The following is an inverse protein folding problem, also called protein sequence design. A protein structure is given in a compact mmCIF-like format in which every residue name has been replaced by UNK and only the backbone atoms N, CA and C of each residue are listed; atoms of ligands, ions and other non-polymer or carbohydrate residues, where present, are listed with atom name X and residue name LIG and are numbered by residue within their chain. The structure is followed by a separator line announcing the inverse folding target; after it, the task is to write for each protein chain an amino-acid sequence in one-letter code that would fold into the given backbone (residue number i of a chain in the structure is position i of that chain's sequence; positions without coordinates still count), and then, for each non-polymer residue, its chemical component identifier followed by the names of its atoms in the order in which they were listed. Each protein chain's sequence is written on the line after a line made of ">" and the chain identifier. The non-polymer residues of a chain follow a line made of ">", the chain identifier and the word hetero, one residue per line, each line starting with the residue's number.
data_IF_478547665623
#
_entry.id   IF_478547665623
#
_cell.length_a   1.000
_cell.length_b   1.000
_cell.length_c   1.000
_cell.angle_alpha   90.00
_cell.angle_beta   90.00
_cell.angle_gamma   90.00
#
_symmetry.space_group_name_H-M   'P 1'
#
loop_
_entity.id
_entity.type
_entity.pdbx_description
1 polymer ?
#
# COMPACT_ATOMS: atom_id res chain seq x y z
N UNK A 1 5.17 13.00 15.21
CA UNK A 1 4.53 11.72 16.23
C UNK A 1 5.81 10.80 16.56
N UNK A 2 6.98 10.92 15.48
CA UNK A 2 8.16 10.07 15.96
C UNK A 2 8.81 9.98 17.05
N UNK A 3 8.82 11.22 17.40
CA UNK A 3 9.68 11.57 18.70
C UNK A 3 9.30 11.26 20.16
N UNK A 4 7.95 10.93 19.92
CA UNK A 4 7.10 9.85 21.14
C UNK A 4 7.33 8.88 21.21
N UNK A 5 7.26 8.05 20.34
CA UNK A 5 7.43 6.57 19.89
C UNK A 5 8.96 6.26 19.94
N UNK A 6 9.93 7.15 19.58
CA UNK A 6 11.40 6.99 19.31
C UNK A 6 11.19 5.40 17.96
N UNK A 7 10.62 5.78 16.79
CA UNK A 7 9.96 5.47 16.07
C UNK A 7 11.33 4.53 15.23
N UNK A 8 11.98 5.63 14.89
CA UNK A 8 13.44 5.35 14.31
C UNK A 8 14.37 4.03 15.25
N UNK A 9 14.19 3.16 16.93
CA UNK A 9 14.49 3.06 17.45
C UNK A 9 13.64 1.40 17.82
N UNK A 10 12.67 1.40 16.99
CA UNK A 10 11.84 0.92 17.07
C UNK A 10 11.93 -0.58 15.54
N UNK A 11 12.54 -1.58 16.20
CA UNK A 11 12.50 -2.82 15.29
C UNK A 11 11.89 -2.75 14.11
N UNK A 12 10.69 -3.07 14.39
CA UNK A 12 9.60 -3.24 13.64
C UNK A 12 8.94 -2.01 12.63
N UNK A 13 9.81 -0.51 12.81
CA UNK A 13 9.49 0.38 11.86
C UNK A 13 10.61 0.03 10.60
N UNK A 14 10.71 0.08 9.33
CA UNK A 14 11.05 1.10 8.38
C UNK A 14 12.05 2.11 8.89
N UNK A 15 13.16 2.40 9.12
CA UNK A 15 14.19 3.70 9.07
C UNK A 15 13.78 4.69 7.77
N UNK A 16 14.21 6.02 8.52
CA UNK A 16 13.67 6.90 6.94
C UNK A 16 14.72 6.61 6.33
N UNK A 17 13.56 6.62 4.82
CA UNK A 17 14.46 6.09 3.78
C UNK A 17 14.57 7.25 2.83
N UNK A 18 15.83 7.76 2.34
CA UNK A 18 15.62 9.16 0.91
C UNK A 18 15.80 7.51 -0.03
N UNK A 19 14.55 8.32 -0.64
CA UNK A 19 14.13 7.05 -1.92
C UNK A 19 15.65 7.62 -2.90
N UNK A 20 16.21 8.65 -3.08
CA UNK A 20 17.23 8.43 -4.24
C UNK A 20 18.38 7.85 -3.25
N UNK A 21 18.83 7.65 -2.24
CA UNK A 21 19.82 6.96 -1.91
C UNK A 21 20.12 5.44 -2.33
N UNK A 22 18.56 5.50 -1.55
CA UNK A 22 17.89 3.84 -2.06
C UNK A 22 17.84 3.02 -2.82
N UNK A 23 17.51 4.27 -4.23
CA UNK A 23 18.14 3.91 -5.48
C UNK A 23 19.49 3.49 -5.88
N UNK A 24 20.36 4.52 -6.10
CA UNK A 24 21.41 4.12 -5.88
C UNK A 24 22.24 3.25 -4.96
N UNK A 25 22.24 2.77 -4.10
CA UNK A 25 22.54 1.67 -3.30
C UNK A 25 22.15 0.27 -4.07
N UNK A 26 20.70 0.61 -3.95
CA UNK A 26 19.94 -1.02 -5.24
C UNK A 26 20.66 -1.01 -6.39
N UNK A 27 21.08 0.31 -7.19
CA UNK A 27 21.77 0.45 -8.65
C UNK A 27 22.71 -0.32 -8.45
N UNK A 28 24.14 -0.07 -7.43
CA UNK A 28 25.30 -1.14 -7.37
C UNK A 28 25.17 -1.94 -6.93
N UNK A 29 23.87 -2.62 -5.98
CA UNK A 29 24.32 -4.13 -5.16
C UNK A 29 23.62 -4.80 -6.49
N UNK A 30 22.84 -4.38 -8.04
CA UNK A 30 23.00 -4.81 -9.17
C UNK A 30 24.11 -5.07 -9.91
N UNK A 31 24.82 -4.33 -9.98
CA UNK A 31 26.09 -3.82 -10.47
C UNK A 31 27.03 -5.35 -10.15
N UNK A 32 26.86 -5.14 -8.65
CA UNK A 32 28.14 -5.83 -8.29
C UNK A 32 27.58 -7.17 -8.01
N UNK A 33 26.34 -7.25 -8.45
CA UNK A 33 25.39 -8.93 -8.33
C UNK A 33 26.01 -9.40 -9.82
N UNK A 34 25.89 -8.28 -10.86
CA UNK A 34 26.23 -8.66 -12.41
C UNK A 34 27.95 -8.73 -12.72
N UNK A 35 28.48 -8.31 -12.07
CA UNK A 35 30.35 -8.84 -11.97
C UNK A 35 30.28 -9.91 -11.01
N UNK A 36 29.98 -10.32 -10.50
CA UNK A 36 29.84 -11.64 -9.49
C UNK A 36 29.62 -13.00 -10.24
N UNK A 37 27.96 -12.65 -11.27
CA UNK A 37 27.64 -13.61 -11.98
C UNK A 37 28.66 -13.61 -13.24
N UNK A 38 29.24 -12.64 -13.74
CA UNK A 38 30.22 -12.53 -14.60
C UNK A 38 31.66 -13.09 -14.77
N UNK A 39 32.24 -12.81 -13.65
CA UNK A 39 33.24 -13.33 -12.72
C UNK A 39 33.13 -15.20 -12.92
N UNK A 40 32.30 -14.92 -11.85
CA UNK A 40 31.44 -16.97 -12.39
C UNK A 40 31.88 -17.69 -13.27
N UNK A 41 31.34 -16.75 -14.63
CA UNK A 41 31.11 -17.33 -15.78
C UNK A 41 32.81 -17.67 -16.41
N UNK A 42 32.81 -16.36 -16.39
CA UNK A 42 34.34 -16.38 -16.87
C UNK A 42 35.65 -17.53 -16.15
N UNK A 43 35.49 -17.71 -15.07
CA UNK A 43 35.93 -18.23 -14.28
C UNK A 43 35.74 -19.70 -14.36
N UNK A 44 34.37 -20.27 -14.97
CA UNK A 44 34.30 -21.59 -15.40
C UNK A 44 35.01 -21.94 -16.93
N UNK A 45 36.11 -22.07 -16.87
CA UNK A 45 37.26 -22.64 -17.76
C UNK A 45 37.23 -23.97 -17.70
N UNK A 46 37.06 -24.71 -16.89
CA UNK A 46 37.10 -26.06 -16.90
C UNK A 46 36.36 -26.74 -15.72
N UNK A 47 35.45 -27.80 -15.69
CA UNK A 47 34.23 -28.48 -15.07
C UNK A 47 35.24 -29.36 -13.80
N UNK A 48 36.40 -29.49 -14.33
CA UNK A 48 36.71 -30.56 -13.11
C UNK A 48 37.92 -29.67 -12.36
N UNK A 49 38.11 -28.45 -12.26
CA UNK A 49 38.84 -27.89 -11.12
C UNK A 49 37.78 -27.51 -10.33
N UNK A 50 36.66 -26.79 -10.31
CA UNK A 50 35.44 -26.36 -9.74
C UNK A 50 34.91 -27.56 -8.26
N UNK A 51 34.67 -28.79 -8.47
CA UNK A 51 34.78 -29.84 -7.72
C UNK A 51 35.35 -30.26 -6.81
N UNK A 52 36.87 -29.83 -7.47
CA UNK A 52 37.75 -30.52 -6.46
C UNK A 52 38.06 -29.42 -5.20
N UNK A 53 38.32 -27.89 -5.54
CA UNK A 53 37.58 -27.30 -4.60
C UNK A 53 36.80 -26.74 -3.66
N UNK A 54 35.40 -27.14 -4.18
CA UNK A 54 34.74 -27.58 -3.64
C UNK A 54 34.23 -28.85 -2.27
N UNK A 55 35.26 -29.36 -2.65
CA UNK A 55 35.51 -30.67 -2.18
C UNK A 55 36.28 -30.42 -0.80
N UNK A 56 37.31 -29.47 -0.69
CA UNK A 56 38.71 -29.46 -0.34
C UNK A 56 38.28 -28.31 1.07
N UNK A 57 36.82 -27.30 0.24
CA UNK A 57 35.88 -26.56 1.35
C UNK A 57 35.11 -27.13 2.54
N UNK A 58 34.31 -27.86 1.89
CA UNK A 58 33.52 -29.21 2.78
C UNK A 58 34.05 -29.55 3.63
N UNK A 59 35.22 -30.18 3.49
CA UNK A 59 36.32 -30.84 4.58
C UNK A 59 36.97 -29.71 5.35
N UNK A 60 37.34 -29.11 5.27
CA UNK A 60 37.79 -28.06 6.33
C UNK A 60 36.40 -27.23 7.18
N UNK A 61 34.90 -27.06 6.11
CA UNK A 61 34.11 -26.38 6.58
C UNK A 61 33.22 -27.60 8.31
N UNK A 62 33.83 -28.81 8.01
CA UNK A 62 32.90 -29.87 9.02
C UNK A 62 34.25 -30.52 10.36
N UNK A 63 34.89 -29.81 9.88
CA UNK A 63 35.53 -29.26 11.47
C UNK A 63 35.55 -28.28 12.22
N UNK A 64 34.66 -28.18 13.17
CA UNK A 64 34.55 -27.46 14.43
C UNK A 64 35.54 -27.81 15.43
N UNK A 65 36.57 -27.41 15.77
CA UNK A 65 37.53 -27.70 16.89
C UNK A 65 36.58 -26.94 18.23
N UNK A 66 36.01 -27.78 19.21
CA UNK A 66 36.10 -27.70 20.44
C UNK A 66 34.23 -28.13 21.04
N UNK A 67 33.38 -28.47 19.98
CA UNK A 67 32.50 -28.98 21.04
C UNK A 67 32.13 -30.59 21.30
N UNK A 68 31.88 -30.80 22.00
CA UNK A 68 31.46 -32.81 22.71
C UNK A 68 30.09 -32.37 22.11
N UNK A 69 29.53 -33.72 21.82
CA UNK A 69 28.10 -34.37 20.80
C UNK A 69 27.41 -34.45 22.47
N UNK A 70 28.54 -34.17 23.77
CA UNK A 70 27.07 -33.99 24.98
C UNK A 70 26.34 -32.39 25.21
N UNK A 71 27.31 -31.72 25.15
CA UNK A 71 26.97 -30.44 25.24
C UNK A 71 25.46 -29.67 24.57
N UNK A 72 25.65 -30.50 23.29
CA UNK A 72 24.62 -30.64 22.29
C UNK A 72 23.19 -31.16 23.09
N UNK A 73 23.70 -32.43 23.51
CA UNK A 73 22.34 -33.40 24.12
C UNK A 73 21.49 -32.23 25.31
N UNK A 74 22.28 -31.55 26.32
CA UNK A 74 21.52 -30.67 27.26
C UNK A 74 20.99 -29.26 26.74
N UNK A 75 21.66 -29.37 25.59
CA UNK A 75 20.85 -27.78 25.25
C UNK A 75 19.49 -28.36 24.75
N UNK A 76 19.22 -29.35 23.97
CA UNK A 76 17.73 -29.90 23.48
C UNK A 76 17.17 -30.32 24.68
N UNK A 77 17.68 -30.64 25.87
CA UNK A 77 16.52 -31.09 27.09
C UNK A 77 15.76 -29.36 27.39
N UNK A 78 16.85 -28.54 27.87
CA UNK A 78 16.50 -27.45 28.24
C UNK A 78 15.11 -26.89 27.28
N UNK A 79 15.24 -27.06 25.93
CA UNK A 79 14.34 -26.76 25.03
C UNK A 79 12.80 -27.08 25.07
N UNK A 80 13.01 -28.99 25.72
CA UNK A 80 11.70 -29.46 25.81
C UNK A 80 10.98 -29.29 26.85
N UNK A 81 11.46 -28.29 27.68
CA UNK A 81 10.58 -27.84 28.92
C UNK A 81 9.78 -26.84 29.02
N UNK A 82 10.00 -26.19 28.08
CA UNK A 82 9.27 -25.01 27.65
C UNK A 82 7.90 -25.37 26.83
N UNK A 83 6.61 -25.38 28.03
CA UNK A 83 5.06 -25.45 27.61
C UNK A 83 4.68 -24.16 27.20
N UNK A 84 4.75 -24.10 25.27
CA UNK A 84 4.47 -22.93 25.02
C UNK A 84 2.71 -22.67 24.98
N UNK A 85 1.85 -23.29 25.61
CA UNK A 85 0.74 -23.48 24.99
C UNK A 85 -0.16 -23.50 26.53
N UNK A 86 -0.94 -22.44 26.92
CA UNK A 86 -1.61 -22.47 28.70
C UNK A 86 -1.16 -22.22 29.59
N UNK A 87 -0.36 -21.13 29.76
CA UNK A 87 -0.72 -20.38 31.60
C UNK A 87 -1.61 -18.87 30.95
N UNK A 88 -1.92 -18.56 32.10
CA UNK A 88 -2.31 -17.51 32.10
C UNK A 88 -1.84 -16.27 31.86
N UNK A 89 -1.99 -15.56 30.51
CA UNK A 89 -1.63 -14.03 30.47
C UNK A 89 -1.83 -13.15 31.88
N UNK A 90 -1.54 -13.28 32.69
CA UNK A 90 -0.60 -12.30 33.38
C UNK A 90 -0.61 -11.31 33.30
N UNK A 91 -0.60 -10.12 33.71
CA UNK A 91 -0.46 -9.00 33.42
C UNK A 91 -0.09 -8.51 32.03
N UNK A 92 -0.71 -7.34 31.05
CA UNK A 92 -0.65 -6.45 30.07
C UNK A 92 1.01 -6.21 30.23
N UNK A 93 1.52 -6.69 29.02
CA UNK A 93 2.47 -6.70 28.90
C UNK A 93 3.05 -4.84 28.49
N UNK A 94 4.15 -4.65 29.42
CA UNK A 94 4.00 -3.05 28.93
C UNK A 94 5.04 -2.53 27.65
N UNK A 95 4.75 -2.02 27.40
CA UNK A 95 5.34 -1.34 26.25
C UNK A 95 6.87 -0.79 25.91
N UNK A 96 7.02 -0.95 26.58
CA UNK A 96 8.85 -1.23 27.69
C UNK A 96 9.19 -2.45 27.82
N UNK A 97 8.79 -3.12 27.47
CA UNK A 97 8.98 -4.79 27.31
C UNK A 97 9.20 -5.67 26.18
N UNK A 98 8.67 -4.58 24.90
CA UNK A 98 8.80 -4.65 23.35
C UNK A 98 9.98 -4.17 22.95
N UNK A 99 10.74 -3.40 24.08
CA UNK A 99 11.70 -2.36 23.04
C UNK A 99 12.88 -3.24 23.72
N UNK A 100 12.99 -4.18 21.87
CA UNK A 100 14.38 -5.13 22.10
C UNK A 100 15.70 -4.52 22.55
N UNK A 101 16.78 -5.21 22.54
CA UNK A 101 18.09 -4.66 23.64
C UNK A 101 18.43 -3.49 22.06
N UNK A 102 19.19 -2.58 22.72
CA UNK A 102 19.41 -1.51 21.45
C UNK A 102 21.21 -1.65 20.69
N UNK A 103 21.83 -2.78 21.27
CA UNK A 103 22.67 -3.18 20.74
C UNK A 103 22.47 -3.76 19.51
N UNK A 104 21.40 -4.67 19.78
CA UNK A 104 21.10 -5.45 18.48
C UNK A 104 20.38 -4.69 17.17
N UNK A 105 19.87 -3.29 17.48
CA UNK A 105 19.48 -2.36 16.24
C UNK A 105 21.08 -1.55 15.33
N UNK A 106 22.05 -1.45 15.98
CA UNK A 106 23.35 -1.44 15.35
C UNK A 106 23.97 -2.21 14.67
N UNK A 107 23.68 -3.70 14.61
CA UNK A 107 24.13 -4.94 14.08
C UNK A 107 22.53 -5.18 12.30
N UNK A 108 21.97 -4.87 12.90
CA UNK A 108 20.43 -5.26 12.55
C UNK A 108 19.98 -5.23 11.15
N UNK A 109 20.65 -6.41 10.39
CA UNK A 109 19.82 -6.70 9.15
C UNK A 109 18.30 -6.74 10.02
N UNK A 110 17.54 -6.43 9.40
CA UNK A 110 15.98 -5.96 9.71
C UNK A 110 15.14 -7.38 10.82
N UNK A 111 14.71 -6.64 11.75
CA UNK A 111 14.52 -8.10 12.49
C UNK A 111 13.60 -9.51 11.75
N UNK A 112 12.72 -8.88 10.99
CA UNK A 112 12.31 -10.03 9.79
C UNK A 112 13.29 -11.12 9.35
N UNK A 113 15.01 -10.73 9.16
CA UNK A 113 15.86 -11.35 8.54
C UNK A 113 16.29 -12.41 10.15
N UNK A 114 16.18 -11.30 11.55
CA UNK A 114 16.60 -12.69 12.31
C UNK A 114 15.54 -13.71 12.19
N UNK A 115 14.17 -13.26 12.17
CA UNK A 115 13.00 -14.16 12.44
C UNK A 115 13.08 -15.16 11.24
N UNK A 116 13.56 -14.57 10.11
CA UNK A 116 13.40 -15.21 8.63
C UNK A 116 14.85 -16.46 9.34
N UNK A 117 15.84 -15.97 10.18
CA UNK A 117 17.18 -16.88 10.27
C UNK A 117 16.80 -18.15 11.24
N UNK A 118 15.76 -17.57 12.41
CA UNK A 118 15.78 -18.53 13.34
C UNK A 118 14.45 -19.49 12.94
N UNK A 119 13.38 -19.04 11.77
CA UNK A 119 12.66 -19.80 11.24
C UNK A 119 13.27 -20.56 10.24
N UNK A 120 14.40 -20.48 9.81
CA UNK A 120 14.94 -21.71 8.65
C UNK A 120 15.82 -22.37 9.65
N UNK A 121 16.53 -22.14 10.87
CA UNK A 121 16.70 -23.34 11.50
C UNK A 121 15.93 -24.23 12.13
N UNK A 122 14.71 -23.48 12.35
CA UNK A 122 13.12 -24.62 12.86
C UNK A 122 12.88 -25.09 12.15
N UNK A 123 12.78 -24.45 10.60
CA UNK A 123 12.71 -25.56 9.23
C UNK A 123 13.83 -26.74 8.75
N UNK A 124 14.72 -26.64 9.26
CA UNK A 124 16.04 -27.59 9.08
C UNK A 124 15.85 -28.62 10.46
N UNK A 125 15.25 -28.44 11.36
CA UNK A 125 15.17 -29.14 12.50
C UNK A 125 14.20 -29.76 12.35
N UNK A 126 12.69 -29.68 11.44
CA UNK A 126 11.86 -30.45 11.21
C UNK A 126 11.45 -31.14 9.80
N UNK A 127 11.60 -32.44 9.91
CA UNK A 127 11.09 -33.15 8.68
C UNK A 127 10.21 -33.06 8.11
N UNK A 128 8.96 -32.92 8.91
CA UNK A 128 7.46 -33.43 8.63
C UNK A 128 6.49 -32.32 8.57
N UNK A 129 7.02 -30.81 8.20
CA UNK A 129 5.25 -30.12 8.53
C UNK A 129 6.33 -29.02 6.96
N UNK A 130 6.17 -29.29 6.16
CA UNK A 130 5.57 -28.35 5.02
C UNK A 130 4.51 -27.78 5.05
N UNK A 131 3.55 -27.27 5.60
CA UNK A 131 2.11 -26.80 5.79
C UNK A 131 1.97 -26.40 4.53
N UNK A 132 0.95 -26.29 4.29
CA UNK A 132 0.06 -26.01 2.83
C UNK A 132 0.57 -24.07 3.21
N UNK A 133 0.57 -23.23 4.49
CA UNK A 133 0.86 -21.79 4.47
C UNK A 133 1.77 -21.55 4.04
N UNK A 134 2.95 -22.31 4.35
CA UNK A 134 4.52 -22.23 3.51
C UNK A 134 4.85 -22.13 2.40
N UNK A 135 3.69 -22.96 1.91
CA UNK A 135 3.42 -23.15 0.39
C UNK A 135 2.96 -21.82 -0.50
N UNK A 136 2.25 -20.71 0.53
CA UNK A 136 1.17 -19.98 -0.06
C UNK A 136 1.70 -18.48 0.55
N UNK A 137 2.92 -18.42 1.20
CA UNK A 137 3.44 -17.45 1.23
C UNK A 137 4.88 -16.72 0.12
N UNK A 138 3.56 -15.90 -0.65
CA UNK A 138 4.60 -14.95 -2.05
C UNK A 138 5.76 -14.90 -1.87
N UNK A 139 6.46 -13.91 -0.63
CA UNK A 139 7.77 -14.03 -0.43
C UNK A 139 8.61 -14.78 -0.23
N UNK A 140 7.80 -15.83 0.26
CA UNK A 140 9.12 -17.29 1.21
C UNK A 140 9.81 -18.62 -0.50
N UNK A 141 8.84 -18.61 -1.48
CA UNK A 141 9.33 -18.87 -2.47
C UNK A 141 10.59 -18.19 -3.29
N UNK A 142 10.55 -16.62 -3.13
CA UNK A 142 11.97 -15.64 -4.01
C UNK A 142 12.96 -15.63 -2.69
N UNK A 143 13.00 -16.57 -1.58
CA UNK A 143 14.40 -16.67 -1.21
C UNK A 143 14.48 -17.96 -0.69
N UNK A 144 14.11 -19.23 -1.49
CA UNK A 144 13.85 -20.39 -0.71
C UNK A 144 14.56 -21.44 -1.84
N UNK A 145 14.46 -21.22 -2.85
CA UNK A 145 14.67 -22.11 -4.34
C UNK A 145 15.65 -21.15 -5.27
N UNK A 146 16.64 -21.34 -4.56
CA UNK A 146 18.05 -21.29 -5.05
C UNK A 146 19.06 -22.04 -5.38
N UNK A 147 18.41 -23.13 -5.64
CA UNK A 147 19.10 -25.03 -5.83
C UNK A 147 19.29 -24.99 -6.93
N UNK A 148 20.38 -25.46 -7.83
CA UNK A 148 20.33 -25.90 -9.28
C UNK A 148 19.07 -26.04 -10.05
N UNK A 149 17.92 -26.44 -9.85
CA UNK A 149 16.72 -27.18 -10.56
C UNK A 149 15.78 -26.60 -10.14
N UNK A 150 16.01 -25.45 -9.18
CA UNK A 150 14.46 -24.27 -9.35
C UNK A 150 14.94 -23.35 -9.86
N UNK A 151 13.86 -23.25 -10.98
CA UNK A 151 13.66 -22.23 -11.90
C UNK A 151 13.01 -20.61 -10.65
N UNK A 152 14.29 -20.30 -10.37
CA UNK A 152 14.35 -18.57 -9.71
C UNK A 152 13.07 -18.26 -10.78
N UNK A 153 12.23 -17.50 -9.82
CA UNK A 153 11.56 -16.38 -10.26
C UNK A 153 12.47 -15.58 -9.92
N UNK A 154 13.77 -15.59 -10.77
CA UNK A 154 14.69 -14.29 -10.78
C UNK A 154 13.74 -13.32 -11.22
N UNK A 155 14.27 -11.91 -10.55
CA UNK A 155 13.86 -11.03 -11.58
C UNK A 155 14.52 -10.99 -12.73
N UNK A 156 13.86 -12.04 -13.44
CA UNK A 156 14.71 -11.87 -15.01
C UNK A 156 15.01 -10.56 -15.59
N UNK A 157 15.76 -9.67 -14.83
CA UNK A 157 16.68 -8.84 -15.94
C UNK A 157 16.41 -9.71 -17.44
N UNK A 158 15.86 -9.41 -18.41
CA UNK A 158 16.24 -10.88 -19.27
C UNK A 158 17.39 -10.50 -19.65
N UNK A 159 18.83 -11.57 -19.51
CA UNK A 159 20.04 -10.49 -20.35
C UNK A 159 19.82 -10.00 -21.98
N UNK A 160 18.00 -10.66 -22.43
CA UNK A 160 17.92 -9.94 -23.60
C UNK A 160 17.22 -7.91 -23.42
N UNK A 161 17.27 -7.55 -22.89
CA UNK A 161 16.66 -6.51 -22.41
C UNK A 161 16.40 -5.59 -21.18
N UNK A 162 17.37 -4.71 -21.48
CA UNK A 162 17.60 -3.66 -20.19
C UNK A 162 16.90 -2.35 -19.78
N UNK A 163 16.25 -2.48 -18.54
CA UNK A 163 15.40 -1.80 -18.24
C UNK A 163 16.00 -0.19 -17.86
N UNK A 164 15.40 0.81 -17.81
CA UNK A 164 15.51 1.74 -17.30
C UNK A 164 15.92 1.67 -15.69
N UNK A 165 16.93 2.65 -15.38
CA UNK A 165 17.68 2.93 -14.01
C UNK A 165 17.10 3.70 -13.01
N UNK A 166 15.63 2.77 -12.65
CA UNK A 166 15.18 3.51 -11.84
C UNK A 166 14.17 2.29 -11.12
N UNK A 167 13.18 2.72 -9.96
CA UNK A 167 12.97 2.24 -8.37
C UNK A 167 11.58 2.20 -9.23
N UNK A 168 10.70 1.32 -8.19
CA UNK A 168 9.35 1.12 -8.12
C UNK A 168 8.73 0.97 -6.62
N UNK A 169 7.75 1.30 -6.60
CA UNK A 169 7.14 1.14 -5.08
C UNK A 169 5.52 1.18 -5.11
N UNK A 170 4.39 0.15 -4.26
CA UNK A 170 3.40 0.50 -4.35
C UNK A 170 2.57 1.30 -3.07
N UNK A 171 1.97 2.25 -3.43
CA UNK A 171 1.40 2.74 -2.71
C UNK A 171 -0.15 2.70 -2.82
N UNK A 172 -0.29 2.13 -1.52
CA UNK A 172 -2.07 1.90 -1.01
C UNK A 172 -2.79 2.92 -0.23
N UNK A 173 -3.66 3.59 -0.81
CA UNK A 173 -4.59 4.21 -0.42
C UNK A 173 -5.87 3.96 0.26
N UNK A 174 -5.88 4.22 1.64
CA UNK A 174 -6.77 3.46 2.63
C UNK A 174 -8.04 4.91 2.88
N UNK A 175 -9.46 4.58 3.07
CA UNK A 175 -10.12 5.31 3.80
C UNK A 175 -10.10 5.61 5.43
N UNK A 176 -9.96 6.07 6.19
CA UNK A 176 -10.04 5.87 8.08
C UNK A 176 -11.77 5.84 8.06
N UNK A 177 -11.67 5.29 9.23
CA UNK A 177 -12.91 5.13 9.60
C UNK A 177 -13.33 6.14 10.55
N UNK A 178 -14.13 7.15 10.47
CA UNK A 178 -14.04 8.48 11.13
C UNK A 178 -15.31 7.87 12.23
N UNK A 179 -15.51 6.82 12.92
CA UNK A 179 -15.99 6.19 13.91
C UNK A 179 -15.57 4.88 15.00
N UNK A 180 -15.50 4.88 15.63
CA UNK A 180 -15.02 3.67 16.68
C UNK A 180 -16.03 1.96 15.61
N UNK A 181 -15.03 1.35 15.34
CA UNK A 181 -15.24 -0.11 14.90
C UNK A 181 -16.28 -0.55 15.66
N UNK A 182 -16.98 -1.26 15.27
CA UNK A 182 -17.94 -2.48 16.22
C UNK A 182 -17.17 -3.59 16.08
N UNK A 183 -17.49 -4.65 17.51
CA UNK A 183 -16.76 -5.63 17.31
C UNK A 183 -17.04 -6.69 16.15
N UNK A 184 -17.34 -7.04 15.36
CA UNK A 184 -17.74 -7.78 13.99
C UNK A 184 -16.87 -7.51 12.96
N UNK A 185 -16.48 -5.78 12.94
CA UNK A 185 -15.28 -5.12 12.36
C UNK A 185 -14.38 -5.19 12.99
N UNK A 186 -13.74 -5.44 13.87
CA UNK A 186 -12.72 -5.67 14.64
C UNK A 186 -12.15 -6.94 14.54
N UNK A 187 -13.02 -7.56 14.87
CA UNK A 187 -12.81 -9.71 14.70
C UNK A 187 -12.20 -9.81 13.26
N UNK A 188 -12.88 -8.88 12.04
CA UNK A 188 -12.51 -9.27 10.77
C UNK A 188 -10.89 -9.66 10.15
N UNK A 189 -10.02 -10.28 9.54
CA UNK A 189 -9.23 -10.02 9.35
C UNK A 189 -8.22 -8.98 8.52
N UNK A 190 -9.38 -8.48 7.69
CA UNK A 190 -9.46 -6.94 7.02
C UNK A 190 -9.71 -6.12 7.55
N UNK A 191 -8.96 -5.41 8.93
CA UNK A 191 -9.03 -4.08 9.24
C UNK A 191 -8.25 -3.14 8.29
N UNK A 192 -8.95 -2.18 7.88
CA UNK A 192 -8.14 -0.93 6.79
C UNK A 192 -8.30 -1.23 5.73
N UNK A 193 -9.51 -1.09 5.07
CA UNK A 193 -9.83 -1.74 3.59
C UNK A 193 -9.17 -0.81 2.55
N UNK A 194 -8.09 -1.22 1.71
CA UNK A 194 -7.82 -0.55 0.73
C UNK A 194 -8.30 0.01 0.01
N UNK A 195 -8.69 1.25 -0.64
CA UNK A 195 -9.32 1.78 -1.86
C UNK A 195 -8.58 1.52 -2.91
N UNK A 196 -7.53 2.28 -3.39
CA UNK A 196 -6.86 1.59 -4.58
C UNK A 196 -5.67 1.35 -4.14
N UNK A 197 -4.80 0.56 -4.74
CA UNK A 197 -3.62 0.96 -5.10
C UNK A 197 -2.51 0.56 -5.89
N UNK A 198 -1.87 1.57 -6.30
CA UNK A 198 -1.01 1.88 -7.10
C UNK A 198 0.30 1.41 -7.25
N UNK A 199 0.91 0.84 -8.67
CA UNK A 199 2.37 1.20 -8.80
C UNK A 199 2.37 2.27 -8.95
N UNK A 200 3.99 3.07 -8.90
CA UNK A 200 4.40 4.28 -8.76
C UNK A 200 5.49 4.19 -9.36
N UNK A 201 6.28 4.64 -10.98
CA UNK A 201 7.83 5.09 -10.77
C UNK A 201 8.59 5.97 -9.80
N UNK A 202 9.75 5.90 -9.48
CA UNK A 202 10.55 6.80 -9.00
C UNK A 202 10.17 8.09 -9.91
N UNK A 203 10.20 8.22 -11.05
CA UNK A 203 10.74 9.44 -11.71
C UNK A 203 8.95 10.21 -11.83
N UNK A 204 8.11 9.12 -11.81
CA UNK A 204 6.43 10.37 -11.46
C UNK A 204 6.52 11.26 -10.89
N UNK A 205 5.47 11.90 -10.93
CA UNK A 205 5.69 13.57 -10.38
C UNK A 205 4.39 12.80 -8.80
N UNK A 206 4.66 13.63 -8.07
CA UNK A 206 3.33 13.30 -6.92
C UNK A 206 1.96 13.78 -7.13
N UNK A 207 2.03 14.87 -8.19
CA UNK A 207 1.00 15.64 -8.66
C UNK A 207 -0.18 14.71 -9.56
N UNK A 208 0.59 13.56 -10.02
CA UNK A 208 0.07 12.65 -11.13
C UNK A 208 -0.67 11.39 -10.34
N UNK A 209 0.17 11.26 -9.43
CA UNK A 209 -0.56 10.17 -8.15
C UNK A 209 -2.09 10.82 -7.77
N UNK A 210 -1.82 12.74 -7.81
CA UNK A 210 -2.87 12.94 -6.63
C UNK A 210 -3.86 12.83 -7.87
N UNK A 211 -3.75 13.07 -8.94
CA UNK A 211 -4.70 13.40 -10.32
C UNK A 211 -5.30 12.09 -10.20
N UNK A 212 -4.61 11.07 -10.24
CA UNK A 212 -4.77 9.52 -10.38
C UNK A 212 -5.37 9.07 -9.67
N UNK A 213 -5.65 9.76 -8.63
CA UNK A 213 -6.41 9.08 -6.73
C UNK A 213 -7.77 9.74 -7.32
N UNK A 214 -8.82 9.05 -7.25
CA UNK A 214 -10.39 9.21 -7.57
C UNK A 214 -11.09 8.97 -5.59
N UNK A 215 -11.87 10.17 -5.38
CA UNK A 215 -12.87 9.89 -4.24
C UNK A 215 -13.71 10.10 -4.80
N UNK A 216 -14.66 9.58 -3.86
CA UNK A 216 -16.59 9.76 -4.25
C UNK A 216 -17.14 11.21 -3.95
N UNK A 217 -16.10 11.71 -2.31
CA UNK A 217 -16.50 12.84 -2.32
C UNK A 217 -15.71 14.35 -3.42
N UNK A 218 -14.95 14.00 -4.33
CA UNK A 218 -14.88 15.05 -5.43
C UNK A 218 -15.92 15.01 -6.37
N UNK A 219 -16.97 13.84 -6.58
CA UNK A 219 -18.03 13.90 -7.25
C UNK A 219 -19.31 14.53 -6.70
N UNK A 220 -18.96 14.82 -5.22
CA UNK A 220 -20.46 15.13 -4.13
C UNK A 220 -20.94 16.85 -5.28
N UNK A 221 -22.32 16.54 -6.36
CA UNK A 221 -22.76 17.96 -6.15
C UNK A 221 -24.20 18.25 -5.69
N UNK A 222 -23.70 19.44 -4.90
CA UNK A 222 -24.99 20.00 -3.92
C UNK A 222 -26.10 20.26 -4.95
N UNK A 223 -27.41 19.29 -4.96
CA UNK A 223 -28.52 19.83 -5.66
C UNK A 223 -29.39 20.58 -4.92
N UNK A 224 -30.18 21.66 -5.81
CA UNK A 224 -30.65 23.16 -5.27
C UNK A 224 -32.56 22.04 -5.20
N UNK A 225 -33.02 22.45 -3.77
CA UNK A 225 -34.16 22.11 -3.83
C UNK A 225 -35.11 22.23 -4.93
N UNK A 226 -36.16 21.43 -5.28
CA UNK A 226 -36.52 21.15 -6.50
C UNK A 226 -36.32 21.17 -7.87
N UNK A 227 -34.91 20.64 -7.71
CA UNK A 227 -33.81 20.37 -9.09
C UNK A 227 -33.69 18.92 -9.35
N UNK A 228 -33.73 17.90 -8.24
CA UNK A 228 -33.18 16.82 -8.02
C UNK A 228 -33.60 16.19 -9.14
N UNK A 229 -34.19 15.97 -9.84
CA UNK A 229 -34.31 15.54 -11.31
C UNK A 229 -33.70 15.75 -12.67
N UNK A 230 -32.98 16.90 -11.99
CA UNK A 230 -32.29 18.09 -13.28
C UNK A 230 -30.80 16.89 -13.40
N UNK A 231 -30.07 16.64 -14.43
CA UNK A 231 -29.26 16.19 -14.82
C UNK A 231 -28.20 17.27 -13.49
N UNK A 232 -26.81 16.53 -13.11
CA UNK A 232 -26.17 17.36 -12.37
C UNK A 232 -25.21 18.16 -12.99
N UNK A 233 -25.25 19.24 -12.57
CA UNK A 233 -24.19 20.29 -13.43
C UNK A 233 -22.70 20.09 -12.18
N UNK A 234 -21.98 19.05 -13.30
CA UNK A 234 -20.27 18.18 -12.34
C UNK A 234 -19.77 20.02 -12.39
N UNK A 235 -19.41 20.76 -12.92
CA UNK A 235 -18.65 21.92 -12.91
C UNK A 235 -19.38 22.49 -11.27
N UNK A 236 -20.24 22.59 -10.67
CA UNK A 236 -20.51 22.34 -9.28
C UNK A 236 -19.97 21.81 -8.56
N UNK A 237 -19.44 20.24 -8.34
CA UNK A 237 -18.76 19.19 -8.61
C UNK A 237 -18.00 19.39 -6.80
N UNK A 238 -17.96 18.98 -5.60
CA UNK A 238 -17.19 19.41 -4.54
C UNK A 238 -15.57 19.51 -5.17
N UNK A 239 -14.89 19.18 -5.85
CA UNK A 239 -13.37 19.31 -6.49
C UNK A 239 -13.54 20.17 -7.16
N UNK A 240 -14.62 21.06 -7.81
CA UNK A 240 -14.19 22.23 -8.60
C UNK A 240 -14.24 23.67 -7.44
N UNK A 241 -15.47 23.04 -6.46
CA UNK A 241 -15.42 24.24 -5.64
C UNK A 241 -14.99 24.27 -4.61
N UNK A 242 -14.13 23.04 -4.16
CA UNK A 242 -12.70 22.85 -2.91
C UNK A 242 -11.58 22.27 -2.99
N UNK A 243 -10.69 22.70 -4.67
CA UNK A 243 -9.70 22.03 -5.07
C UNK A 243 -8.40 22.09 -4.03
N UNK A 244 -8.78 22.60 -3.27
CA UNK A 244 -7.41 22.25 -2.25
C UNK A 244 -7.19 21.21 -1.79
N UNK A 245 -6.22 20.98 -2.01
CA UNK A 245 -5.63 19.45 -1.14
C UNK A 245 -3.88 19.65 -0.78
N UNK A 246 -3.87 18.37 -0.16
CA UNK A 246 -2.14 18.48 0.12
C UNK A 246 -2.02 16.72 0.70
N UNK A 247 -0.47 16.19 0.38
CA UNK A 247 -0.16 15.43 0.87
C UNK A 247 1.39 15.56 1.88
N UNK A 248 1.08 14.94 3.06
CA UNK A 248 1.71 15.06 4.33
C UNK A 248 2.62 13.61 4.30
N UNK A 249 3.99 13.77 3.86
CA UNK A 249 4.62 12.21 3.89
C UNK A 249 6.24 12.97 5.15
N UNK A 250 6.04 12.46 6.11
CA UNK A 250 7.28 12.59 7.05
C UNK A 250 6.99 14.02 8.09
N UNK A 251 7.68 15.08 7.56
CA UNK A 251 7.77 16.17 7.73
C UNK A 251 7.76 17.69 6.78
N UNK A 252 7.05 17.07 5.53
CA UNK A 252 6.87 17.88 4.97
C UNK A 252 5.21 17.66 3.84
N UNK A 253 4.61 18.90 4.31
CA UNK A 253 3.57 19.37 3.69
C UNK A 253 3.67 19.59 1.76
N UNK A 254 3.57 18.31 0.63
CA UNK A 254 3.40 18.91 -0.16
C UNK A 254 1.98 19.25 -1.04
N UNK A 255 1.78 20.75 -0.79
CA UNK A 255 0.54 21.26 -1.18
C UNK A 255 0.10 21.33 -2.78
N UNK A 256 -1.19 21.06 -3.18
CA UNK A 256 -1.50 20.95 -4.39
C UNK A 256 -2.11 22.37 -4.58
N UNK A 257 -1.41 23.06 -5.66
CA UNK A 257 -1.25 24.91 -5.92
C UNK A 257 -1.52 24.62 -7.54
N UNK A 258 -1.53 23.57 -8.64
CA UNK A 258 -2.10 23.74 -9.72
C UNK A 258 -3.64 24.38 -10.10
N UNK A 259 -4.19 24.22 -9.42
CA UNK A 259 -6.17 24.59 -9.26
C UNK A 259 -5.91 26.44 -9.51
N UNK A 260 -6.26 27.19 -10.29
CA UNK A 260 -6.47 28.56 -9.60
C UNK A 260 -6.92 28.78 -8.53
N UNK A 261 -7.97 28.42 -7.92
CA UNK A 261 -8.69 28.39 -6.65
C UNK A 261 -8.42 27.63 -5.76
N UNK A 262 -7.29 26.79 -5.58
CA UNK A 262 -6.77 26.23 -4.69
C UNK A 262 -5.47 26.99 -3.29
N UNK A 263 -6.57 26.85 -2.50
CA UNK A 263 -5.74 27.52 -1.35
C UNK A 263 -4.99 26.08 -0.26
N UNK A 264 -3.89 26.91 0.37
CA UNK A 264 -3.19 26.04 1.40
C UNK A 264 -4.02 25.62 2.42
N UNK A 265 -4.85 24.62 2.42
CA UNK A 265 -5.07 24.04 3.73
C UNK A 265 -4.50 23.53 4.75
N UNK A 266 -3.31 23.58 4.49
CA UNK A 266 -1.96 22.80 5.46
C UNK A 266 -1.91 23.85 6.50
N UNK A 267 -1.65 24.96 6.13
CA UNK A 267 -1.25 26.17 6.51
C UNK A 267 -1.63 26.26 8.15
N UNK A 268 -3.22 26.14 8.64
CA UNK A 268 -4.09 26.29 10.15
C UNK A 268 -3.32 25.27 10.57
N UNK A 269 -3.05 23.98 9.73
CA UNK A 269 -2.22 22.76 10.72
C UNK A 269 -0.67 23.04 11.45
N UNK A 270 -0.37 23.71 10.00
CA UNK A 270 1.00 24.09 10.30
C UNK A 270 1.36 24.89 11.14
N UNK A 271 0.37 26.06 11.61
CA UNK A 271 0.70 27.05 12.33
C UNK A 271 0.18 26.42 13.75
N UNK A 272 -0.85 25.56 13.95
CA UNK A 272 -1.02 24.21 14.95
C UNK A 272 0.17 23.88 15.40
N UNK A 273 0.82 23.24 14.83
CA UNK A 273 2.06 22.47 14.87
C UNK A 273 2.83 22.96 15.12
N UNK A 274 3.36 24.78 14.96
CA UNK A 274 4.71 25.61 15.28
C UNK A 274 4.45 26.21 16.92
N UNK A 275 2.91 26.29 17.14
CA UNK A 275 2.65 27.04 18.73
C UNK A 275 2.75 25.77 19.62
N UNK A 276 3.10 24.66 19.38
CA UNK A 276 3.30 23.43 20.34
C UNK A 276 4.86 22.82 20.20
N UNK A 277 5.52 22.75 21.49
CA UNK A 277 6.68 22.05 21.37
C UNK A 277 6.93 20.32 21.13
N UNK A 278 5.40 19.58 21.08
CA UNK A 278 5.23 18.31 21.15
C UNK A 278 5.66 17.96 19.77
N UNK A 279 5.74 18.89 18.54
CA UNK A 279 6.05 18.65 17.00
C UNK A 279 7.03 18.79 16.53
N UNK A 280 8.10 18.74 16.02
CA UNK A 280 9.23 18.71 15.31
C UNK A 280 8.75 19.89 14.05
N UNK A 281 9.57 20.52 14.01
CA UNK A 281 9.50 21.71 12.46
C UNK A 281 8.64 20.67 11.40
N UNK A 282 8.24 21.40 10.81
CA UNK A 282 7.16 20.98 9.21
C UNK A 282 7.95 22.00 8.24
N UNK A 283 7.85 21.29 7.21
CA UNK A 283 7.96 22.42 5.78
C UNK A 283 6.68 22.47 5.24
N UNK A 284 6.78 22.83 3.81
CA UNK A 284 5.76 23.55 2.99
C UNK A 284 6.47 23.49 2.22
N UNK A 285 6.02 22.53 0.23
CA UNK A 285 6.62 22.75 -0.81
C UNK A 285 5.30 22.78 -1.75
N UNK A 286 5.28 22.79 -2.96
CA UNK A 286 4.76 22.49 -4.23
C UNK A 286 4.24 21.57 -4.78
N UNK A 287 3.67 20.64 -4.66
CA UNK A 287 3.63 19.24 -5.70
C UNK A 287 4.17 18.94 -6.87
N UNK A 288 3.57 20.32 -7.69
CA UNK A 288 4.15 20.05 -9.29
C UNK A 288 5.39 19.56 -9.69
N UNK A 289 6.24 19.69 -8.95
CA UNK A 289 7.88 19.82 -9.11
C UNK A 289 8.26 18.35 -8.70
N UNK A 290 7.71 17.98 -7.57
CA UNK A 290 8.25 16.71 -6.72
C UNK A 290 8.14 15.61 -6.93
N UNK A 291 8.84 14.92 -7.53
CA UNK A 291 9.40 13.52 -7.83
C UNK A 291 8.80 12.37 -7.05
N UNK A 292 8.39 11.11 -7.05
CA UNK A 292 8.29 10.29 -5.98
C UNK A 292 9.67 10.40 -5.04
N UNK A 293 10.61 9.95 -6.04
CA UNK A 293 12.52 9.77 -5.86
C UNK A 293 12.39 10.80 -4.94
N UNK A 294 12.27 12.18 -5.06
CA UNK A 294 12.63 13.07 -4.02
C UNK A 294 12.31 12.91 -2.87
N UNK A 295 11.29 12.34 -2.35
CA UNK A 295 10.68 11.71 -0.64
C UNK A 295 11.34 10.76 0.38
N UNK A 296 11.31 11.61 1.15
CA UNK A 296 11.66 11.10 2.20
C UNK A 296 10.61 10.03 2.99
N UNK A 297 10.69 8.91 3.23
CA UNK A 297 9.95 8.26 3.78
C UNK A 297 9.95 6.83 4.28
N UNK A 298 9.18 6.26 5.18
CA UNK A 298 9.04 5.00 6.28
C UNK A 298 8.22 4.02 5.48
N UNK A 299 8.84 3.10 5.07
CA UNK A 299 7.56 1.36 4.29
C UNK A 299 6.73 1.56 5.37
N UNK A 300 5.91 1.32 5.14
CA UNK A 300 4.78 0.93 5.30
C UNK A 300 3.83 2.03 7.09
N UNK A 301 4.74 2.83 6.62
CA UNK A 301 4.03 3.72 7.88
C UNK A 301 2.80 4.94 7.05
N UNK A 302 1.87 5.02 7.78
CA UNK A 302 0.54 5.47 7.11
C UNK A 302 0.90 7.27 7.12
N UNK A 303 0.67 7.80 6.26
CA UNK A 303 0.50 9.03 5.86
C UNK A 303 -0.73 9.78 5.40
N UNK A 304 -0.74 10.85 5.29
CA UNK A 304 -2.35 11.74 5.63
C UNK A 304 -2.05 12.46 3.72
N UNK A 305 -3.29 12.11 3.07
CA UNK A 305 -4.13 12.63 2.20
C UNK A 305 -5.09 13.37 2.56
N UNK A 306 -5.35 14.86 2.29
CA UNK A 306 -6.36 15.55 2.45
C UNK A 306 -6.53 16.39 1.57
N UNK A 307 -8.03 16.45 0.76
CA UNK A 307 -8.67 16.96 -0.33
C UNK A 307 -10.06 17.73 0.35
N UNK A 308 -10.80 18.29 -0.57
CA UNK A 308 -11.64 18.69 -0.64
C UNK A 308 -12.24 19.33 1.07
N UNK A 309 -11.41 20.06 1.45
CA UNK A 309 -11.40 20.65 2.71
C UNK A 309 -11.33 19.06 3.86
N UNK A 310 -11.73 18.15 4.04
CA UNK A 310 -12.06 17.66 4.92
C UNK A 310 -12.32 16.11 4.89
N UNK A 311 -11.69 15.65 3.32
CA UNK A 311 -11.95 14.76 3.20
C UNK A 311 -10.46 13.66 3.22
N UNK A 312 -9.95 12.95 4.48
CA UNK A 312 -8.83 12.24 4.74
C UNK A 312 -8.67 10.95 4.05
N UNK A 313 -7.59 10.75 4.05
CA UNK A 313 -7.35 9.50 3.16
C UNK A 313 -6.23 8.89 3.50
N UNK A 314 -5.80 8.00 4.00
CA UNK A 314 -4.21 7.09 4.53
C UNK A 314 -3.34 6.80 3.15
N UNK A 315 -2.75 6.99 2.98
CA UNK A 315 -0.95 6.80 1.84
C UNK A 315 -0.07 5.70 2.97
N UNK A 316 -0.18 4.59 2.10
CA UNK A 316 0.82 3.97 2.63
C UNK A 316 1.96 3.40 1.81
N UNK A 317 3.36 3.70 1.53
CA UNK A 317 4.12 3.36 0.74
C UNK A 317 4.80 1.74 1.14
N UNK A 318 4.78 1.16 0.27
CA UNK A 318 5.20 -0.45 0.57
C UNK A 318 5.83 -0.72 -0.86
N UNK A 319 6.60 -2.08 -0.57
CA UNK A 319 7.32 -2.97 -1.71
C UNK A 319 8.31 -2.39 -2.59
N UNK A 320 8.99 -1.79 -2.42
CA UNK A 320 10.20 -0.75 -2.96
C UNK A 320 11.23 -1.91 -3.19
N UNK A 321 11.60 -1.25 -4.89
CA UNK A 321 12.20 -2.39 -5.50
C UNK A 321 12.66 -1.68 -6.60
N UNK A 322 13.77 -1.92 -7.34
CA UNK A 322 14.23 -1.61 -8.77
C UNK A 322 13.05 -2.02 -9.75
N UNK A 323 12.88 -1.10 -10.93
CA UNK A 323 12.28 -1.19 -11.78
C UNK A 323 12.59 -2.76 -12.76
N UNK A 324 11.63 -3.38 -12.97
CA UNK A 324 11.80 -4.46 -13.80
C UNK A 324 10.68 -4.75 -15.04
N UNK A 325 11.51 -6.02 -16.07
CA UNK A 325 10.96 -6.02 -17.63
C UNK A 325 9.78 -5.94 -17.82
N UNK A 326 9.05 -6.93 -16.78
CA UNK A 326 7.38 -7.38 -16.28
C UNK A 326 6.64 -5.92 -16.12
N UNK A 327 7.33 -5.05 -15.89
CA UNK A 327 6.30 -3.86 -15.33
C UNK A 327 5.81 -2.97 -16.29
N UNK A 328 4.83 -2.19 -16.58
CA UNK A 328 4.93 -1.30 -17.38
C UNK A 328 5.66 -0.35 -18.06
N UNK A 329 5.76 -0.48 -19.64
CA UNK A 329 6.59 0.24 -19.94
C UNK A 329 6.38 1.62 -20.54
N UNK A 330 7.13 2.41 -20.30
CA UNK A 330 7.20 4.34 -20.55
C UNK A 330 6.55 4.69 -18.88
N UNK A 331 7.04 6.10 -18.61
CA UNK A 331 6.82 6.77 -17.71
C UNK A 331 5.06 7.36 -17.78
N UNK A 332 4.27 7.11 -19.05
CA UNK A 332 3.58 7.65 -19.40
C UNK A 332 2.16 6.68 -18.65
N UNK A 333 2.33 5.30 -18.86
CA UNK A 333 1.68 4.61 -17.57
C UNK A 333 1.54 4.40 -16.02
N UNK A 334 2.81 5.47 -15.33
CA UNK A 334 2.27 5.50 -13.96
C UNK A 334 1.99 6.96 -14.22
N UNK A 335 0.82 7.37 -12.49
CA UNK A 335 0.79 5.99 -11.52
C UNK A 335 -0.07 4.78 -12.46
N UNK A 336 0.45 3.19 -12.42
CA UNK A 336 -0.22 2.36 -12.68
C UNK A 336 -1.11 1.78 -11.48
N UNK A 337 -2.54 1.80 -11.91
CA UNK A 337 -4.01 1.71 -11.17
C UNK A 337 -3.61 -0.54 -10.95
N UNK A 338 -3.32 -0.56 -9.79
CA UNK A 338 -2.76 -2.39 -9.74
C UNK A 338 -3.97 -3.46 -9.12
N UNK A 339 -5.19 -1.77 -8.24
CA UNK A 339 -6.81 -2.35 -8.06
C UNK A 339 -6.89 -1.44 -7.42
N UNK A 340 -8.74 -1.10 -7.80
CA UNK A 340 -9.30 0.00 -7.54
C UNK A 340 -10.47 -0.90 -7.02
N UNK A 341 -11.24 -0.21 -5.39
CA UNK A 341 -12.73 -0.73 -4.83
C UNK A 341 -13.02 -0.29 -5.33
N UNK A 342 -14.15 -1.02 -6.47
CA UNK A 342 -15.62 -0.83 -6.99
C UNK A 342 -16.41 -0.32 -5.87
N UNK A 343 -16.74 0.50 -6.68
CA UNK A 343 -18.34 1.09 -5.72
C UNK A 343 -19.45 0.81 -6.22
N UNK A 344 -19.63 -0.27 -7.08
CA UNK A 344 -21.22 -0.92 -7.52
C UNK A 344 -22.00 -0.65 -5.96
N UNK A 345 -23.17 -0.16 -6.04
CA UNK A 345 -24.38 -0.29 -4.84
C UNK A 345 -25.29 -0.60 -5.04
N UNK A 346 -26.40 -1.70 -4.94
CA UNK A 346 -27.63 -1.70 -5.46
C UNK A 346 -28.42 -0.56 -4.61
N UNK A 347 -29.58 -0.03 -5.17
CA UNK A 347 -30.96 0.27 -4.68
C UNK A 347 -31.47 -0.02 -3.49
N UNK A 348 -31.72 0.41 -2.34
CA UNK A 348 -31.80 -0.60 -0.80
C UNK A 348 -33.57 -0.35 -0.59
N UNK A 349 -34.50 -0.08 -1.72
CA UNK A 349 -35.41 -0.10 -2.07
C UNK A 349 -35.85 -1.59 -3.07
N UNK A 350 -35.31 -1.53 -4.06
CA UNK A 350 -35.76 -2.55 -5.02
C UNK A 350 -34.75 -3.31 -5.28
N UNK A 351 -33.42 -3.48 -4.69
CA UNK A 351 -32.42 -4.35 -4.87
C UNK A 351 -31.83 -4.24 -6.54
N UNK A 352 -32.36 -4.11 -7.13
CA UNK A 352 -32.26 -4.36 -8.62
C UNK A 352 -31.46 -3.20 -9.62
N UNK A 353 -32.00 -1.60 -9.35
CA UNK A 353 -30.89 -0.59 -10.10
C UNK A 353 -29.89 -0.30 -9.37
N UNK A 354 -28.97 0.17 -10.08
CA UNK A 354 -27.76 1.05 -9.34
C UNK A 354 -28.29 2.29 -8.64
N UNK A 355 -27.57 2.18 -7.62
CA UNK A 355 -27.34 3.58 -6.88
C UNK A 355 -27.21 4.62 -7.78
N UNK A 356 -27.91 6.23 -7.42
CA UNK A 356 -28.02 6.96 -8.46
C UNK A 356 -28.14 8.79 -7.42
N UNK A 357 -29.19 7.87 -6.24
CA UNK A 357 -29.00 9.15 -4.77
C UNK A 357 -28.73 8.28 -3.89
N UNK A 358 -28.27 9.23 -3.23
CA UNK A 358 -28.14 9.34 -1.51
C UNK A 358 -29.03 10.01 -1.14
N UNK A 359 -30.03 9.38 -0.09
CA UNK A 359 -31.05 10.55 0.78
C UNK A 359 -30.80 10.56 2.23
N UNK A 360 -30.55 12.09 2.51
CA UNK A 360 -30.32 12.18 3.85
C UNK A 360 -31.44 12.82 4.61
N UNK A 361 -31.97 12.40 5.93
CA UNK A 361 -32.91 13.38 6.92
C UNK A 361 -33.90 13.77 6.05
N UNK A 362 -34.65 11.96 5.80
CA UNK A 362 -35.78 12.04 4.79
C UNK A 362 -36.98 11.62 6.15
N UNK A 363 -38.18 12.16 6.10
CA UNK A 363 -38.89 12.38 7.31
C UNK A 363 -39.76 10.73 7.71
N UNK A 364 -39.65 10.08 6.30
CA UNK A 364 -40.29 8.55 6.50
C UNK A 364 -39.44 7.69 6.80
N UNK A 365 -37.95 7.87 6.16
CA UNK A 365 -37.33 6.46 6.27
C UNK A 365 -36.47 6.21 7.83
N UNK A 366 -36.57 4.88 8.28
CA UNK A 366 -36.03 4.73 9.78
C UNK A 366 -34.16 5.07 9.67
N UNK A 367 -33.47 5.07 8.28
CA UNK A 367 -32.17 4.79 8.17
C UNK A 367 -32.03 6.26 7.87
N UNK A 368 -30.98 6.54 8.26
CA UNK A 368 -30.18 8.20 8.44
C UNK A 368 -29.63 8.33 7.00
N UNK A 369 -29.27 7.31 6.19
CA UNK A 369 -28.83 7.46 4.52
C UNK A 369 -29.59 6.59 4.07
N UNK A 370 -29.99 6.89 2.94
CA UNK A 370 -30.89 5.38 2.19
C UNK A 370 -30.59 5.69 0.57
N UNK A 371 -30.55 4.65 0.25
CA UNK A 371 -29.29 4.94 -1.24
C UNK A 371 -30.76 4.71 -2.24
N UNK A 372 -30.63 4.86 -3.49
CA UNK A 372 -31.97 5.06 -4.05
C UNK A 372 -31.59 5.00 -5.42
N UNK A 373 -32.03 3.94 -7.05
CA UNK A 373 -31.81 4.06 -8.35
C UNK A 373 -32.94 5.39 -8.36
N UNK A 374 -32.54 5.50 -9.93
CA UNK A 374 -33.55 6.83 -10.28
C UNK A 374 -34.89 6.34 -10.61
N UNK A 375 -35.56 5.46 -10.93
CA UNK A 375 -36.76 4.94 -10.75
C UNK A 375 -37.58 5.04 -9.34
N UNK A 376 -36.67 4.40 -8.11
CA UNK A 376 -37.64 4.15 -7.00
C UNK A 376 -37.11 6.23 -6.30
N UNK A 377 -36.00 6.74 -6.53
CA UNK A 377 -36.43 7.73 -5.51
C UNK A 377 -37.42 8.68 -6.75
N UNK A 378 -37.67 8.88 -8.05
CA UNK A 378 -38.64 9.24 -8.46
C UNK A 378 -40.17 8.74 -7.54
N UNK A 379 -40.67 7.73 -7.86
CA UNK A 379 -41.40 7.15 -7.58
C UNK A 379 -41.73 7.32 -6.03
N UNK A 380 -41.07 7.35 -5.17
CA UNK A 380 -41.05 7.56 -3.41
C UNK A 380 -41.16 8.54 -2.89
N UNK A 381 -40.20 9.82 -3.74
CA UNK A 381 -40.53 10.95 -3.31
C UNK A 381 -41.15 12.26 -3.89
N UNK A 382 -41.40 11.51 -5.21
CA UNK A 382 -42.63 12.91 -6.46
C UNK A 382 -43.62 12.12 -6.93
N UNK A 383 -44.56 13.04 -6.70
CA UNK A 383 -46.30 12.76 -7.05
C UNK A 383 -46.18 13.68 -8.22
N UNK A 384 -46.29 13.71 -9.46
CA UNK A 384 -46.75 14.26 -10.53
C UNK A 384 -45.64 15.37 -10.66
N UNK A 385 -44.19 14.97 -10.23
CA UNK A 385 -42.98 16.11 -10.36
C UNK A 385 -43.16 17.07 -9.16
N UNK A 386 -43.86 16.70 -8.64
CA UNK A 386 -43.59 17.29 -7.05
C UNK A 386 -43.29 17.17 -5.98
N UNK A 387 -42.49 17.60 -4.98
CA UNK A 387 -41.55 16.97 -3.83
C UNK A 387 -42.37 16.93 -2.99
N UNK A 388 -42.97 15.20 -2.19
CA UNK A 388 -43.81 15.02 -1.24
C UNK A 388 -43.79 15.16 0.17
N UNK A 389 -42.00 15.06 -0.07
CA UNK A 389 -41.68 14.77 1.78
C UNK A 389 -39.92 15.86 1.92
N UNK A 390 -39.97 15.95 2.92
CA UNK A 390 -38.79 16.87 3.33
C UNK A 390 -37.60 15.69 3.37
N UNK A 391 -37.00 15.82 2.80
CA UNK A 391 -35.58 15.21 2.25
C UNK A 391 -34.17 16.26 1.79
N UNK A 392 -33.11 15.66 2.07
CA UNK A 392 -31.60 16.14 0.94
C UNK A 392 -31.79 14.76 0.17
N UNK A 393 -31.26 14.98 -0.93
CA UNK A 393 -30.83 14.25 -1.94
C UNK A 393 -29.74 14.94 -2.52
N UNK A 394 -28.63 13.68 -2.52
CA UNK A 394 -27.17 13.58 -3.41
C UNK A 394 -26.86 13.26 -4.37
N UNK A 395 -26.26 13.30 -5.12
CA UNK A 395 -26.29 12.42 -6.69
C UNK A 395 -25.21 11.30 -6.09
N UNK A 396 -24.91 9.95 -6.90
CA UNK A 396 -23.93 9.18 -6.42
C UNK A 396 -23.57 8.97 -7.75
N UNK A 397 -22.36 9.07 -8.03
CA UNK A 397 -21.32 8.57 -8.98
C UNK A 397 -20.47 7.02 -9.04
N UNK A 398 -21.25 6.42 -9.32
CA UNK A 398 -20.03 4.91 -9.23
C UNK A 398 -18.68 5.18 -10.06
N UNK A 399 -18.09 4.77 -9.17
CA UNK A 399 -16.35 5.32 -9.45
C UNK A 399 -15.60 5.04 -10.84
N UNK A 400 -16.70 3.45 -11.16
CA UNK A 400 -16.12 2.74 -12.50
C UNK A 400 -16.97 3.49 -13.96
N UNK A 401 -17.33 4.79 -13.54
CA UNK A 401 -18.11 5.64 -15.07
C UNK A 401 -17.03 6.62 -15.32
N UNK A 402 -15.82 7.13 -15.10
CA UNK A 402 -15.11 8.25 -15.17
C UNK A 402 -14.37 7.72 -16.27
N UNK A 403 -14.37 6.60 -16.67
CA UNK A 403 -13.41 6.11 -18.03
C UNK A 403 -13.76 5.58 -18.86
N UNK A 404 -15.42 5.71 -19.20
CA UNK A 404 -15.70 5.30 -20.53
C UNK A 404 -16.41 6.49 -21.58
N UNK A 405 -15.98 7.38 -21.55
CA UNK A 405 -15.86 8.54 -22.81
C UNK A 405 -14.82 8.69 -22.87
N UNK A 406 -14.12 7.61 -24.20
CA UNK A 406 -12.64 7.23 -24.95
C UNK A 406 -12.43 5.74 -25.35
N UNK A 407 -12.55 5.39 -26.45
CA UNK A 407 -12.32 4.83 -27.44
C UNK A 407 -12.70 3.05 -27.62
N UNK A 408 -12.01 2.07 -28.90
CA UNK A 408 -13.09 2.08 -29.85
C UNK A 408 -13.32 0.45 -29.46
N UNK A 409 -14.23 -0.12 -30.06
CA UNK A 409 -14.62 -1.26 -30.92
C UNK A 409 -15.82 -0.69 -31.75
N UNK A 410 -15.13 -1.16 -32.91
CA UNK A 410 -16.83 -1.12 -34.09
C UNK A 410 -17.66 -2.18 -33.94
N UNK A 411 -18.63 -1.62 -33.46
CA UNK A 411 -19.49 -2.49 -33.68
C UNK A 411 -19.56 -3.35 -34.94
N UNK A 412 -19.46 -4.85 -34.61
CA UNK A 412 -19.83 -5.62 -35.73
C UNK A 412 -20.87 -5.63 -36.50
N UNK A 413 -20.71 -5.05 -37.67
CA UNK A 413 -22.24 -4.76 -38.83
C UNK A 413 -23.33 -5.58 -38.16
N UNK A 414 -24.34 -5.42 -37.92
CA UNK A 414 -25.51 -6.48 -37.81
C UNK A 414 -25.91 -6.89 -39.45
N UNK A 415 -24.87 -8.05 -40.18
CA UNK A 415 -25.18 -8.61 -40.98
C UNK A 415 -26.71 -9.42 -40.85
N UNK A 416 -27.62 -8.94 -41.65
CA UNK A 416 -28.69 -9.07 -42.35
C UNK A 416 -28.64 -10.60 -42.56
N UNK A 417 -29.30 -11.70 -42.20
CA UNK A 417 -29.54 -12.54 -42.89
C UNK A 417 -31.39 -13.87 -41.90
N UNK A 418 -32.20 -13.30 -42.18
CA UNK A 418 -32.66 -14.46 -42.43
C UNK A 418 -34.34 -13.67 -42.12
#
# INVERSE_FOLDING_TARGET
>A
MDRRFSADHQWFVSPLLELKAVKEDLLDAREDAEITIDREIDTATDAEDLKKVEMEVWQNSMTLEGFSSSDAAEAISAVSDLDMFLSDVGSSRNLEDMKGDEADLKKSILFTHKEFAKRNEWTKASRQRKSQYVTSLKYDKFMMSGGANTTMYRPQCSITEKCDDDIVLIVDTIVPYNRPLQSHELRSSRLLKTQNKFLVRGDTFLSDLRKKFYCQCDTIVPLENGLELEPPCFDNSTAERFPSSFIFVHNTFYVDSAPENAQDISFPIRKFMQDREIFDPVDAVPMEGVRIIDLSLRLGQPYVFQHSGNCEHVLIFHDLRLLHESDPRGIDQYPYVLYEKGNERKCEICKKGHVEFVVDRHELLPNTYTYFCRSCFQEYNFVHGVKTHSFNAWPYTELKKVEQNGWPFDEPDDMDDS
#
